data_IF_801440443454
#
_entry.id   IF_801440443454
#
_cell.length_a   1.000
_cell.length_b   1.000
_cell.length_c   1.000
_cell.angle_alpha   90.00
_cell.angle_beta   90.00
_cell.angle_gamma   90.00
#
_symmetry.space_group_name_H-M   'P 1'
#
loop_
_entity.id
_entity.type
_entity.pdbx_description
1 polymer ?
#
# COMPACT_ATOMS: atom_id res chain seq x y z
N UNK A 1 -23.33 32.04 72.40
CA UNK A 1 -23.73 30.72 71.78
C UNK A 1 -23.66 30.67 69.72
N UNK A 2 -23.05 30.30 69.18
CA UNK A 2 -22.65 29.89 67.84
C UNK A 2 -22.18 31.18 67.45
N UNK A 3 -20.62 31.58 66.42
CA UNK A 3 -20.49 30.66 65.43
C UNK A 3 -21.80 31.21 64.14
N UNK A 4 -20.93 31.69 62.82
CA UNK A 4 -20.47 31.25 61.61
C UNK A 4 -19.40 32.05 60.83
N UNK A 5 -18.38 31.78 60.30
CA UNK A 5 -17.45 32.47 59.72
C UNK A 5 -17.89 32.25 57.88
N UNK A 6 -17.57 32.90 57.01
CA UNK A 6 -18.44 32.90 55.48
C UNK A 6 -16.69 32.27 55.21
N UNK A 7 -16.49 30.83 54.98
CA UNK A 7 -15.45 30.98 53.81
C UNK A 7 -15.56 30.72 52.29
N UNK A 8 -14.92 31.72 51.48
CA UNK A 8 -14.81 31.40 49.75
C UNK A 8 -14.54 30.70 49.85
N UNK A 9 -14.35 29.68 49.24
CA UNK A 9 -13.98 28.26 48.06
C UNK A 9 -14.49 28.83 46.88
N UNK A 10 -13.19 29.13 46.15
CA UNK A 10 -12.75 28.99 45.17
C UNK A 10 -12.70 27.35 44.00
N UNK A 11 -13.85 27.58 43.89
CA UNK A 11 -13.14 25.80 42.98
C UNK A 11 -12.94 26.11 42.24
N UNK A 12 -11.64 25.85 41.30
CA UNK A 12 -11.34 25.71 40.47
C UNK A 12 -12.14 24.53 39.46
N UNK A 13 -12.77 24.72 38.56
CA UNK A 13 -13.20 24.01 37.65
C UNK A 13 -12.35 23.39 36.88
N UNK A 14 -11.34 22.35 36.79
CA UNK A 14 -10.61 22.31 35.73
C UNK A 14 -11.55 21.01 35.08
N UNK A 15 -12.15 21.50 34.06
CA UNK A 15 -12.74 21.12 32.57
C UNK A 15 -11.98 20.17 32.20
N UNK A 16 -11.78 18.66 32.43
CA UNK A 16 -11.55 17.76 31.45
C UNK A 16 -12.06 17.74 30.67
N UNK A 17 -11.57 18.43 29.67
CA UNK A 17 -11.80 17.79 28.10
C UNK A 17 -11.70 17.01 27.86
N UNK A 18 -12.60 16.25 27.26
CA UNK A 18 -12.63 14.80 27.14
C UNK A 18 -12.03 14.92 25.45
N UNK A 19 -10.77 14.55 25.24
CA UNK A 19 -10.15 14.71 23.82
C UNK A 19 -11.07 13.67 22.68
N UNK A 20 -12.25 13.98 21.78
CA UNK A 20 -12.85 12.99 21.00
C UNK A 20 -11.49 12.13 20.64
N UNK A 21 -12.56 11.22 20.08
CA UNK A 21 -11.87 9.64 19.81
C UNK A 21 -11.38 9.66 18.51
N UNK A 22 -11.40 11.04 17.78
CA UNK A 22 -10.84 11.37 16.44
C UNK A 22 -10.39 12.45 16.43
N UNK A 23 -9.54 13.44 17.28
CA UNK A 23 -8.79 14.29 17.00
C UNK A 23 -7.39 14.10 17.06
N UNK A 24 -6.45 14.32 16.06
CA UNK A 24 -5.00 14.38 16.51
C UNK A 24 -4.33 14.16 17.24
N UNK A 25 -3.42 12.92 17.97
CA UNK A 25 -2.73 13.61 18.90
C UNK A 25 -1.60 13.79 18.54
N UNK A 26 -1.33 14.80 17.36
CA UNK A 26 0.13 16.00 17.20
C UNK A 26 0.11 17.17 18.04
N UNK A 27 1.07 17.08 19.00
CA UNK A 27 1.31 18.12 20.20
C UNK A 27 0.94 17.67 21.48
N UNK A 28 0.59 16.25 21.47
CA UNK A 28 0.65 15.54 22.82
C UNK A 28 1.94 15.53 23.59
N UNK A 29 2.08 15.51 24.72
CA UNK A 29 3.24 15.07 25.40
C UNK A 29 3.10 13.07 25.48
N UNK A 30 3.58 12.77 25.23
CA UNK A 30 4.19 11.29 25.91
C UNK A 30 3.65 10.90 27.48
N UNK A 31 3.28 11.59 28.22
CA UNK A 31 2.21 11.11 29.19
C UNK A 31 0.64 11.79 28.46
N UNK A 32 0.17 11.98 27.85
CA UNK A 32 -1.27 12.59 27.50
C UNK A 32 -1.10 11.22 26.40
N UNK A 33 -0.63 10.84 25.13
CA UNK A 33 -0.51 9.78 24.48
C UNK A 33 -0.90 8.55 25.23
N UNK A 34 0.12 8.21 26.10
CA UNK A 34 -0.05 7.39 27.09
C UNK A 34 -1.27 7.56 27.91
N UNK A 35 -1.82 8.10 28.46
CA UNK A 35 -3.36 8.27 28.96
C UNK A 35 -4.65 8.03 28.10
N UNK A 36 -4.14 8.59 26.64
CA UNK A 36 -5.45 8.23 25.65
C UNK A 36 -4.87 6.94 24.91
N UNK A 37 -3.63 6.66 25.34
CA UNK A 37 -3.86 4.96 24.85
C UNK A 37 -4.42 4.14 25.85
N UNK A 38 -4.18 4.27 27.57
CA UNK A 38 -4.47 3.58 28.19
C UNK A 38 -6.15 4.20 28.73
N UNK A 39 -6.82 4.74 28.44
CA UNK A 39 -8.42 5.11 28.13
C UNK A 39 -9.03 4.13 26.90
N UNK A 40 -8.28 4.00 26.08
CA UNK A 40 -8.61 3.89 25.11
C UNK A 40 -8.29 2.24 24.19
N UNK A 41 -7.53 1.68 24.72
CA UNK A 41 -6.76 0.62 24.54
C UNK A 41 -6.15 1.13 23.07
N UNK A 42 -4.61 -0.40 23.01
CA UNK A 42 -4.57 -0.59 21.47
C UNK A 42 -5.32 -1.34 20.60
N UNK A 43 -5.72 -1.28 19.69
CA UNK A 43 -6.19 -2.56 19.19
C UNK A 43 -5.59 -3.63 19.09
N UNK A 44 -5.98 -4.58 19.04
CA UNK A 44 -5.61 -6.08 19.25
C UNK A 44 -4.84 -6.81 17.58
N UNK A 45 -4.00 -6.54 17.71
CA UNK A 45 -3.10 -6.45 16.48
C UNK A 45 -2.87 -8.38 16.43
N UNK A 46 -3.83 -8.92 15.76
CA UNK A 46 -3.95 -10.50 15.17
C UNK A 46 -2.78 -10.59 14.29
N UNK A 47 -2.10 -12.10 14.64
CA UNK A 47 -1.11 -12.74 13.57
C UNK A 47 -1.68 -12.60 12.16
N UNK A 48 -0.51 -12.18 11.60
CA UNK A 48 -1.11 -12.60 9.79
C UNK A 48 -1.99 -14.28 9.98
N UNK A 49 -2.70 -13.87 8.87
CA UNK A 49 -3.26 -14.87 8.24
C UNK A 49 -2.45 -16.01 8.19
N UNK A 50 -2.60 -17.31 7.91
CA UNK A 50 -1.83 -18.43 7.26
C UNK A 50 -2.08 -18.65 5.98
N UNK A 51 -1.93 -19.21 5.25
CA UNK A 51 -2.06 -19.58 3.60
C UNK A 51 -3.80 -20.43 4.01
N UNK A 52 -4.20 -20.16 2.69
CA UNK A 52 -5.16 -20.85 2.12
C UNK A 52 -5.08 -22.24 2.78
N UNK A 53 -5.99 -22.73 3.12
CA UNK A 53 -6.36 -24.59 2.93
C UNK A 53 -6.35 -25.21 2.17
N UNK A 54 -5.69 -26.60 2.44
CA UNK A 54 -5.49 -27.09 1.17
C UNK A 54 -6.18 -27.58 -0.28
N UNK A 55 -6.19 -27.50 -1.08
CA UNK A 55 -7.59 -27.04 -1.98
C UNK A 55 -8.59 -25.97 -2.12
N UNK A 56 -8.25 -25.31 -1.64
CA UNK A 56 -8.92 -23.57 -1.35
C UNK A 56 -7.79 -22.47 -1.84
N UNK A 57 -6.49 -23.29 -2.88
CA UNK A 57 -5.41 -22.24 -3.38
C UNK A 57 -5.75 -22.64 -5.08
N UNK A 58 -7.22 -22.79 -5.70
CA UNK A 58 -6.93 -23.24 -6.84
C UNK A 58 -8.07 -21.90 -7.61
N UNK A 59 -8.04 -22.62 -8.64
CA UNK A 59 -8.55 -21.86 -9.58
C UNK A 59 -10.39 -21.57 -9.18
N UNK A 60 -10.77 -20.49 -9.40
CA UNK A 60 -11.78 -20.18 -8.42
C UNK A 60 -12.80 -19.41 -8.70
N UNK A 61 -14.18 -19.44 -9.39
CA UNK A 61 -15.17 -17.95 -9.57
C UNK A 61 -15.09 -16.95 -8.28
N UNK A 62 -15.03 -15.86 -8.52
CA UNK A 62 -14.24 -15.19 -8.00
C UNK A 62 -15.24 -13.36 -8.01
N UNK A 63 -15.74 -13.22 -9.05
CA UNK A 63 -17.03 -12.61 -9.77
C UNK A 63 -18.41 -13.30 -9.03
N UNK A 64 -18.73 -13.54 -7.97
CA UNK A 64 -19.76 -14.85 -7.52
C UNK A 64 -20.72 -13.64 -6.89
N UNK A 65 -21.95 -14.60 -6.45
CA UNK A 65 -23.01 -13.84 -5.40
C UNK A 65 -22.85 -13.69 -4.41
N UNK A 66 -21.30 -13.90 -3.91
CA UNK A 66 -21.28 -13.80 -2.05
C UNK A 66 -20.42 -12.44 -2.56
N UNK A 67 -19.87 -12.17 -3.85
CA UNK A 67 -19.36 -10.83 -3.81
C UNK A 67 -19.48 -10.32 -4.80
N UNK A 68 -20.60 -9.73 -4.97
CA UNK A 68 -21.23 -9.58 -5.73
C UNK A 68 -20.64 -7.95 -6.02
N UNK A 69 -20.32 -7.29 -7.13
CA UNK A 69 -19.83 -5.61 -7.59
C UNK A 69 -20.86 -4.73 -7.04
N UNK A 70 -20.54 -3.80 -6.19
CA UNK A 70 -21.34 -2.85 -5.67
C UNK A 70 -20.45 -1.71 -6.01
N UNK A 71 -20.99 -0.44 -6.60
CA UNK A 71 -20.10 0.57 -6.73
C UNK A 71 -19.82 1.37 -5.66
N UNK A 72 -18.58 1.88 -5.70
CA UNK A 72 -18.46 3.15 -4.39
C UNK A 72 -19.58 3.66 -4.01
N UNK A 73 -19.94 4.21 -2.50
CA UNK A 73 -20.44 5.21 -2.29
C UNK A 73 -19.87 6.26 -2.18
N UNK A 74 -20.47 7.68 -1.94
CA UNK A 74 -20.03 9.26 -1.93
C UNK A 74 -18.91 9.21 -0.61
N UNK A 75 -19.29 8.26 0.59
CA UNK A 75 -18.34 8.02 1.66
C UNK A 75 -17.03 6.81 1.47
N UNK A 76 -17.60 6.26 0.62
CA UNK A 76 -16.30 4.98 0.25
C UNK A 76 -15.14 5.38 -0.30
N UNK A 77 -13.71 4.86 0.19
CA UNK A 77 -12.82 5.10 -0.36
C UNK A 77 -12.00 4.15 -1.41
N UNK A 78 -11.54 4.79 -2.09
CA UNK A 78 -10.11 4.07 -3.24
C UNK A 78 -9.31 4.94 -3.06
N UNK A 79 -8.37 3.83 -4.25
CA UNK A 79 -6.70 4.60 -4.29
C UNK A 79 -6.16 4.00 -5.51
N UNK A 80 -5.12 4.49 -5.47
CA UNK A 80 -4.18 4.24 -6.70
C UNK A 80 -3.73 2.02 -6.56
N UNK A 81 -4.52 1.55 -6.10
CA UNK A 81 -4.18 0.17 -6.32
C UNK A 81 -5.58 -0.52 -6.70
N UNK A 82 -5.90 -0.25 -8.05
CA UNK A 82 -7.03 -1.15 -9.13
C UNK A 82 -7.31 -2.05 -8.53
N UNK A 83 -6.37 -3.20 -7.77
CA UNK A 83 -6.59 -4.56 -7.46
C UNK A 83 -7.37 -4.37 -5.90
N UNK A 84 -6.72 -3.70 -5.21
CA UNK A 84 -7.85 -3.38 -3.69
C UNK A 84 -8.96 -2.64 -4.03
N UNK A 85 -9.04 -1.68 -4.79
CA UNK A 85 -10.19 -1.24 -5.13
C UNK A 85 -11.33 -2.10 -5.18
N UNK A 86 -11.02 -2.86 -6.59
CA UNK A 86 -11.64 -3.61 -6.98
C UNK A 86 -12.45 -5.13 -6.09
N UNK A 87 -11.68 -5.19 -4.80
CA UNK A 87 -11.41 -6.25 -3.86
C UNK A 87 -12.76 -5.64 -2.80
N UNK A 88 -12.67 -4.00 -2.67
CA UNK A 88 -13.07 -3.79 -1.92
C UNK A 88 -14.88 -3.58 -2.56
N UNK A 89 -15.08 -3.09 -3.79
CA UNK A 89 -15.94 -3.00 -4.48
C UNK A 89 -16.44 -4.39 -4.53
N UNK A 90 -15.77 -5.55 -4.74
CA UNK A 90 -16.68 -6.55 -4.41
C UNK A 90 -17.16 -7.33 -3.35
N UNK A 91 -16.33 -6.59 -1.78
CA UNK A 91 -16.72 -7.02 -0.67
C UNK A 91 -15.75 -8.00 0.06
N UNK A 92 -14.42 -8.45 -0.89
CA UNK A 92 -13.57 -9.62 -0.01
C UNK A 92 -12.34 -8.51 0.64
N UNK A 93 -12.97 -7.04 0.45
CA UNK A 93 -12.53 -5.71 1.73
C UNK A 93 -13.63 -5.23 2.16
N UNK A 94 -13.61 -4.73 3.33
CA UNK A 94 -14.48 -3.76 3.61
C UNK A 94 -14.52 -2.62 2.66
N UNK A 95 -16.03 -2.21 2.61
CA UNK A 95 -16.53 -1.88 1.44
C UNK A 95 -16.01 -0.39 1.38
N UNK A 96 -15.99 0.27 2.26
CA UNK A 96 -15.72 1.27 2.93
C UNK A 96 -14.37 2.01 2.69
N UNK A 97 -13.48 0.70 1.99
CA UNK A 97 -11.75 1.13 1.97
C UNK A 97 -11.07 1.07 2.84
N UNK A 98 -11.25 1.03 4.10
CA UNK A 98 -10.28 0.91 5.31
C UNK A 98 -10.78 -0.32 6.17
N UNK A 99 -9.18 -0.90 6.23
CA UNK A 99 -9.36 -2.62 6.38
C UNK A 99 -8.14 -2.41 7.50
N UNK A 100 -8.21 -3.40 8.26
CA UNK A 100 -7.07 -4.20 8.95
C UNK A 100 -6.37 -5.01 8.09
N UNK A 101 -4.42 -5.01 8.44
CA UNK A 101 -3.54 -6.06 7.90
C UNK A 101 -4.23 -7.19 7.86
N UNK A 102 -4.83 -8.04 8.54
CA UNK A 102 -5.31 -9.43 8.61
C UNK A 102 -6.56 -9.67 7.54
N UNK A 103 -7.69 -8.63 7.50
CA UNK A 103 -8.35 -8.69 6.26
C UNK A 103 -8.24 -8.43 4.49
N UNK A 104 -6.85 -7.10 4.83
CA UNK A 104 -6.41 -7.05 3.43
C UNK A 104 -5.43 -8.57 3.35
N UNK A 105 -4.66 -9.44 3.63
CA UNK A 105 -4.19 -10.40 3.28
C UNK A 105 -5.18 -11.54 3.00
N UNK A 106 -6.11 -11.77 3.50
CA UNK A 106 -7.33 -12.48 3.63
C UNK A 106 -7.60 -12.10 2.06
N UNK A 107 -7.97 -10.50 1.91
CA UNK A 107 -8.57 -10.76 0.69
C UNK A 107 -8.00 -10.39 -0.22
N UNK A 108 -6.55 -10.60 -0.49
CA UNK A 108 -6.09 -10.79 -1.82
C UNK A 108 -5.33 -12.12 -1.68
N UNK A 109 -5.51 -12.94 -1.17
CA UNK A 109 -5.52 -14.73 -0.96
C UNK A 109 -6.76 -15.12 -1.88
N UNK A 110 -7.87 -14.61 -1.09
CA UNK A 110 -9.14 -14.91 -1.73
C UNK A 110 -9.64 -14.83 -2.77
N UNK A 111 -9.53 -13.50 -3.51
CA UNK A 111 -10.13 -12.62 -4.15
C UNK A 111 -8.93 -13.06 -5.90
N UNK A 112 -7.82 -13.00 -5.40
CA UNK A 112 -6.44 -12.99 -6.50
C UNK A 112 -5.77 -14.08 -6.54
N UNK A 113 -5.53 -15.18 -5.66
CA UNK A 113 -4.70 -15.86 -5.52
C UNK A 113 -3.49 -15.63 -4.99
N UNK A 114 -3.42 -14.36 -4.50
CA UNK A 114 -1.71 -13.70 -3.94
C UNK A 114 -1.45 -15.03 -2.84
N UNK A 115 -0.06 -15.66 -3.12
CA UNK A 115 0.26 -16.45 -2.31
C UNK A 115 0.53 -15.64 -0.54
N UNK A 116 0.63 -16.24 0.22
CA UNK A 116 0.35 -16.08 1.64
C UNK A 116 1.96 -14.69 2.01
N UNK A 117 3.57 -15.55 1.43
CA UNK A 117 3.99 -14.92 1.99
C UNK A 117 4.49 -13.30 1.80
N UNK A 118 3.95 -13.54 0.00
CA UNK A 118 3.85 -12.67 -1.01
C UNK A 118 2.91 -11.83 -0.38
N UNK A 119 1.67 -11.74 -0.50
CA UNK A 119 0.39 -11.06 0.50
C UNK A 119 0.75 -10.59 1.70
N UNK A 120 1.62 -11.05 2.58
CA UNK A 120 2.19 -10.20 3.94
C UNK A 120 2.76 -9.67 3.93
N UNK A 121 4.26 -9.77 2.79
CA UNK A 121 4.93 -8.88 2.21
C UNK A 121 4.24 -7.50 1.87
N UNK A 122 3.33 -7.48 0.86
CA UNK A 122 2.96 -6.02 0.47
C UNK A 122 2.39 -5.59 1.35
N UNK A 123 0.97 -6.31 2.03
CA UNK A 123 0.33 -6.14 3.08
C UNK A 123 1.08 -5.17 4.34
N UNK A 124 2.03 -5.63 4.90
CA UNK A 124 2.90 -5.22 5.80
C UNK A 124 3.46 -4.29 5.36
N UNK A 125 4.54 -4.31 4.16
CA UNK A 125 5.57 -3.04 3.81
C UNK A 125 4.36 -2.13 3.59
N UNK A 126 3.07 -1.90 3.11
CA UNK A 126 2.33 -0.51 2.85
C UNK A 126 1.56 -0.52 4.09
N UNK A 127 1.19 -0.62 5.10
CA UNK A 127 0.75 -0.59 6.41
C UNK A 127 1.68 -0.16 7.35
N UNK A 128 2.82 -0.54 7.33
CA UNK A 128 4.07 0.27 8.54
C UNK A 128 4.19 1.30 7.85
N UNK A 129 4.01 2.09 6.49
CA UNK A 129 4.28 3.06 5.41
C UNK A 129 2.97 4.01 5.59
N UNK A 130 1.71 3.56 5.90
CA UNK A 130 0.40 4.30 5.40
C UNK A 130 -0.26 3.88 6.37
N UNK A 131 -0.56 2.97 6.99
CA UNK A 131 -1.64 2.85 7.52
C UNK A 131 -1.51 3.23 9.50
N UNK A 132 -2.46 3.18 10.47
CA UNK A 132 -2.44 3.92 11.69
C UNK A 132 -2.26 2.13 12.46
N UNK A 133 -0.25 2.26 13.43
CA UNK A 133 -0.43 0.95 14.03
C UNK A 133 -0.83 1.07 15.39
N UNK A 134 -1.98 2.18 15.70
CA UNK A 134 -2.57 1.76 17.29
C UNK A 134 -3.57 1.38 17.38
N UNK A 135 -4.39 1.66 16.03
CA UNK A 135 -5.92 1.11 15.96
C UNK A 135 -5.56 0.13 14.58
N UNK A 136 -4.63 -0.35 14.29
CA UNK A 136 -4.43 -1.39 13.18
C UNK A 136 -5.00 -1.24 12.40
N UNK A 137 -5.52 0.10 11.63
CA UNK A 137 -6.28 0.16 10.26
C UNK A 137 -5.57 0.71 9.45
N UNK A 138 -5.93 0.74 8.38
CA UNK A 138 -5.51 1.70 7.24
C UNK A 138 -6.19 1.88 6.04
N UNK A 139 -6.77 2.85 5.20
CA UNK A 139 -7.04 2.92 4.02
C UNK A 139 -6.56 2.94 2.99
N UNK A 140 -7.09 2.33 2.26
CA UNK A 140 -6.79 1.62 0.77
C UNK A 140 -6.45 2.74 -0.37
N UNK A 141 -6.89 3.97 0.02
CA UNK A 141 -7.02 5.86 -1.11
C UNK A 141 -6.38 6.56 0.07
N UNK A 142 -6.91 7.65 0.39
CA UNK A 142 -6.39 8.98 0.68
C UNK A 142 -7.03 8.78 2.65
N UNK A 143 -6.64 9.44 3.27
CA UNK A 143 -5.90 9.79 4.43
C UNK A 143 -7.25 10.12 5.04
N UNK A 144 -7.96 9.79 6.12
CA UNK A 144 -9.25 9.22 6.42
C UNK A 144 -9.47 9.71 7.95
N UNK A 145 -10.20 10.07 8.98
CA UNK A 145 -10.56 9.59 10.35
C UNK A 145 -11.12 8.18 10.61
N UNK A 146 -11.43 7.69 9.73
CA UNK A 146 -11.60 6.24 10.32
C UNK A 146 -10.73 4.98 10.48
N UNK A 147 -9.31 5.73 10.03
CA UNK A 147 -8.20 5.24 10.47
C UNK A 147 -7.76 5.43 12.02
N UNK A 148 -8.47 6.31 12.50
CA UNK A 148 -8.22 6.96 14.08
C UNK A 148 -7.31 7.80 14.40
N UNK A 149 -7.47 8.21 15.88
CA UNK A 149 -6.19 9.52 16.02
C UNK A 149 -4.62 9.17 15.64
N UNK A 150 -3.89 10.11 14.75
CA UNK A 150 -3.09 10.21 14.30
C UNK A 150 -1.75 10.15 15.75
N UNK A 151 -0.96 9.04 15.04
CA UNK A 151 0.65 9.29 16.10
C UNK A 151 1.04 10.67 15.68
N UNK A 152 1.89 10.65 16.86
CA UNK A 152 2.94 12.13 16.40
C UNK A 152 3.41 12.33 15.60
N UNK A 153 3.68 13.45 15.10
CA UNK A 153 4.43 13.95 13.98
C UNK A 153 6.06 13.32 13.88
N UNK A 154 6.63 12.92 12.79
CA UNK A 154 6.20 13.19 11.29
C UNK A 154 5.55 11.98 10.88
N UNK A 155 5.09 10.76 11.50
CA UNK A 155 3.82 10.66 10.78
C UNK A 155 2.74 10.86 10.44
N UNK A 156 2.35 10.26 9.36
CA UNK A 156 1.71 10.65 8.27
C UNK A 156 -0.35 10.05 8.10
N UNK A 157 -0.20 8.84 8.71
CA UNK A 157 -1.11 8.00 8.32
C UNK A 157 -2.14 8.33 7.19
N UNK A 158 -1.39 8.02 6.40
CA UNK A 158 -1.96 9.36 5.03
C UNK A 158 -2.65 8.13 4.10
N UNK A 159 -2.93 6.92 4.21
CA UNK A 159 -3.84 5.92 3.60
C UNK A 159 -2.35 5.84 2.34
N UNK A 160 -3.27 4.60 1.37
CA UNK A 160 -2.24 4.16 -0.03
C UNK A 160 -2.15 5.10 -0.95
N UNK A 161 -2.62 6.23 -0.58
CA UNK A 161 -2.47 7.23 -1.72
C UNK A 161 -1.44 8.33 -0.86
N UNK A 162 -1.00 8.21 0.20
CA UNK A 162 0.00 9.19 0.29
C UNK A 162 1.29 9.23 -0.34
N UNK A 163 1.66 10.22 -1.08
CA UNK A 163 2.81 10.39 -1.66
C UNK A 163 4.02 10.65 -1.34
N UNK A 164 5.00 9.62 -2.03
CA UNK A 164 6.30 9.45 -1.34
C UNK A 164 7.13 8.77 -0.10
N UNK A 165 6.09 7.81 -0.18
CA UNK A 165 6.04 6.87 0.68
C UNK A 165 6.10 5.45 0.12
N UNK A 166 4.84 4.84 -0.06
CA UNK A 166 4.40 3.58 -1.08
C UNK A 166 4.33 3.76 -2.60
N UNK A 167 3.26 4.82 -2.55
CA UNK A 167 2.55 5.75 -3.64
C UNK A 167 3.82 6.69 -4.03
N UNK A 168 3.81 6.58 -5.63
CA UNK A 168 5.12 7.71 -6.10
C UNK A 168 4.57 7.72 -7.39
N UNK A 169 5.50 8.80 -7.84
CA UNK A 169 5.31 8.79 -9.31
C UNK A 169 5.94 8.02 -10.75
N UNK A 170 5.27 8.13 -11.64
CA UNK A 170 5.64 7.37 -12.87
C UNK A 170 4.34 6.25 -12.76
N UNK A 171 3.40 6.27 -12.23
CA UNK A 171 2.33 5.30 -12.26
C UNK A 171 1.51 5.00 -13.60
N UNK A 172 1.37 3.76 -13.90
CA UNK A 172 1.00 3.21 -15.28
C UNK A 172 -0.58 3.87 -16.02
N UNK A 173 -1.62 3.98 -15.03
CA UNK A 173 -2.69 4.69 -14.78
C UNK A 173 -3.04 5.90 -13.96
N UNK A 174 -2.33 6.45 -13.66
CA UNK A 174 -2.56 7.85 -12.12
C UNK A 174 -1.37 8.08 -12.19
N UNK A 175 -1.63 9.60 -12.48
CA UNK A 175 -0.55 10.84 -12.71
C UNK A 175 0.05 11.13 -11.36
N UNK A 176 1.16 11.40 -11.67
CA UNK A 176 1.99 11.76 -10.43
C UNK A 176 1.81 12.91 -9.46
N UNK A 177 1.94 12.33 -8.34
CA UNK A 177 0.96 13.85 -7.52
C UNK A 177 1.50 15.38 -7.55
N UNK A 178 2.81 15.85 -8.69
CA UNK A 178 3.33 17.20 -9.03
C UNK A 178 1.89 17.35 -9.58
N UNK A 179 1.30 16.56 -10.42
CA UNK A 179 0.30 17.16 -11.79
C UNK A 179 -1.38 17.22 -10.91
N UNK A 180 -1.81 16.59 -9.81
CA UNK A 180 -2.74 15.92 -9.42
C UNK A 180 -2.94 15.27 -8.64
N UNK A 181 -4.43 14.62 -8.68
CA UNK A 181 -5.05 13.62 -7.38
C UNK A 181 -4.20 12.30 -8.39
N UNK A 182 -3.18 11.58 -7.34
CA UNK A 182 -2.46 10.76 -7.73
C UNK A 182 -3.72 9.41 -7.64
N UNK A 183 -4.59 9.27 -6.76
CA UNK A 183 -5.32 8.23 -6.70
C UNK A 183 -6.00 7.98 -7.87
N UNK A 184 -6.77 9.26 -8.77
CA UNK A 184 -7.44 9.17 -9.32
C UNK A 184 -7.25 8.33 -10.86
N UNK A 185 -7.92 7.10 -11.36
CA UNK A 185 -8.08 6.89 -12.57
C UNK A 185 -7.48 7.84 -13.77
N UNK A 186 -6.92 8.12 -14.90
CA UNK A 186 -6.62 9.19 -15.17
C UNK A 186 -6.76 8.06 -17.07
N UNK A 187 -7.60 8.76 -17.75
CA UNK A 187 -7.96 8.34 -19.21
C UNK A 187 -7.08 8.42 -20.25
N UNK A 188 -6.75 9.47 -20.32
CA UNK A 188 -5.21 10.04 -20.95
C UNK A 188 -4.18 8.93 -20.71
N UNK A 189 -3.90 8.71 -19.80
CA UNK A 189 -2.65 7.41 -19.35
C UNK A 189 -3.23 6.16 -19.76
N UNK A 190 -4.50 5.92 -19.52
CA UNK A 190 -5.41 4.78 -20.08
C UNK A 190 -5.31 4.54 -21.89
N UNK A 191 -5.08 5.53 -22.36
CA UNK A 191 -5.65 5.55 -23.98
C UNK A 191 -3.72 5.46 -24.43
N UNK A 192 -3.12 5.75 -23.70
CA UNK A 192 -1.58 5.29 -23.83
C UNK A 192 -1.36 4.05 -23.20
N UNK A 193 -1.74 3.70 -22.37
CA UNK A 193 -1.56 2.24 -21.94
C UNK A 193 -2.48 0.85 -23.16
N UNK A 194 -3.48 1.76 -24.10
CA UNK A 194 -3.96 0.71 -25.11
C UNK A 194 -3.29 1.33 -26.47
N UNK A 195 -2.52 2.33 -26.62
CA UNK A 195 -2.01 2.66 -27.75
C UNK A 195 -0.46 1.65 -27.65
N UNK A 196 0.25 1.56 -26.57
CA UNK A 196 1.18 0.60 -26.35
C UNK A 196 0.67 -0.68 -26.51
N UNK A 197 -0.10 -1.37 -25.83
CA UNK A 197 -0.77 -2.51 -25.98
C UNK A 197 -0.85 -2.76 -26.74
N UNK A 198 -1.66 -2.28 -28.51
CA UNK A 198 -2.01 -2.58 -29.44
C UNK A 198 -0.50 -2.57 -30.22
N UNK A 199 0.71 -1.72 -29.82
CA UNK A 199 1.38 -1.63 -30.53
C UNK A 199 2.93 -2.74 -30.42
N UNK A 200 2.67 -3.15 -29.46
CA UNK A 200 3.88 -3.87 -28.72
C UNK A 200 3.13 -5.25 -28.01
N UNK A 201 2.29 -5.54 -27.81
CA UNK A 201 1.71 -6.36 -27.35
C UNK A 201 0.80 -7.69 -28.28
N UNK A 202 0.85 -9.13 -27.95
CA UNK A 202 0.35 -10.05 -28.83
C UNK A 202 -0.69 -8.93 -29.02
N UNK A 203 -1.48 -9.47 -29.77
CA UNK A 203 -2.73 -8.85 -30.66
C UNK A 203 -3.64 -8.32 -30.02
N UNK A 204 -2.33 -6.58 -29.36
CA UNK A 204 -3.23 -5.89 -29.11
C UNK A 204 -3.66 -5.82 -27.20
N UNK A 205 -3.08 -6.85 -26.89
CA UNK A 205 -3.26 -7.15 -25.38
C UNK A 205 -1.94 -6.36 -24.61
N UNK A 206 -2.77 -6.34 -23.38
CA UNK A 206 -0.98 -5.57 -22.61
C UNK A 206 -0.81 -7.08 -21.80
N UNK A 207 0.46 -7.22 -22.14
CA UNK A 207 1.49 -8.49 -22.01
C UNK A 207 2.75 -8.03 -22.05
N UNK A 208 3.96 -9.00 -21.24
CA UNK A 208 5.50 -8.27 -21.18
C UNK A 208 5.71 -7.39 -22.13
N UNK A 209 6.16 -7.40 -23.38
CA UNK A 209 6.22 -6.67 -24.28
C UNK A 209 6.07 -5.27 -24.00
N UNK A 210 4.59 -4.87 -23.98
CA UNK A 210 3.92 -4.04 -23.92
C UNK A 210 4.28 -2.79 -22.70
N UNK A 211 4.12 -3.75 -21.82
CA UNK A 211 4.94 -3.61 -20.33
C UNK A 211 6.19 -3.20 -20.02
N UNK A 212 6.75 -3.49 -20.84
CA UNK A 212 8.52 -3.45 -20.54
C UNK A 212 8.56 -1.97 -21.24
N UNK A 213 7.72 -1.92 -22.83
CA UNK A 213 8.03 -0.27 -23.48
C UNK A 213 7.18 0.77 -22.75
N UNK A 214 5.73 0.40 -22.22
CA UNK A 214 5.38 1.21 -21.21
C UNK A 214 6.00 1.64 -19.92
N UNK A 215 6.70 0.99 -19.23
CA UNK A 215 6.96 1.10 -17.89
C UNK A 215 8.19 2.20 -18.30
N UNK A 216 8.62 1.91 -19.30
CA UNK A 216 9.83 2.78 -19.48
C UNK A 216 9.78 4.51 -20.14
N UNK A 217 8.91 4.56 -20.86
CA UNK A 217 7.87 5.78 -21.27
C UNK A 217 7.48 6.04 -20.13
N UNK A 218 6.69 5.63 -18.82
CA UNK A 218 6.38 6.39 -17.88
C UNK A 218 7.65 7.25 -17.41
N UNK A 219 9.04 5.97 -17.15
CA UNK A 219 9.99 7.09 -16.59
C UNK A 219 10.66 7.96 -16.90
N UNK A 220 10.53 8.28 -18.42
CA UNK A 220 11.04 9.11 -19.07
C UNK A 220 10.43 10.19 -19.49
N UNK A 221 9.05 9.96 -19.22
CA UNK A 221 8.11 11.49 -19.29
C UNK A 221 8.16 12.27 -18.35
N UNK A 222 7.91 11.77 -16.90
CA UNK A 222 8.06 12.74 -15.80
C UNK A 222 10.07 13.09 -15.27
N UNK A 223 10.57 12.85 -15.94
CA UNK A 223 12.13 13.25 -16.06
C UNK A 223 11.81 14.85 -16.85
N UNK A 224 11.44 14.82 -18.29
CA UNK A 224 11.06 15.97 -18.87
C UNK A 224 10.38 16.82 -18.23
N UNK A 225 8.99 16.46 -17.77
CA UNK A 225 7.91 17.11 -17.36
C UNK A 225 7.80 17.36 -15.67
N UNK A 226 7.56 16.48 -14.99
CA UNK A 226 7.69 16.57 -13.56
C UNK A 226 9.05 17.08 -12.80
N UNK A 227 9.19 18.61 -12.37
CA UNK A 227 10.10 19.37 -11.84
C UNK A 227 10.50 18.37 -10.39
N UNK A 228 9.67 18.19 -9.56
CA UNK A 228 9.59 17.30 -8.24
C UNK A 228 9.81 15.58 -8.44
N UNK A 229 10.16 15.17 -9.65
CA UNK A 229 10.20 13.35 -9.77
C UNK A 229 10.79 12.58 -8.71
N UNK A 230 10.02 11.78 -7.95
CA UNK A 230 11.46 11.09 -6.92
C UNK A 230 10.83 9.53 -7.59
N UNK A 231 12.01 9.14 -8.44
CA UNK A 231 12.10 7.50 -8.41
C UNK A 231 12.95 6.78 -8.04
N UNK A 232 13.14 6.62 -6.77
CA UNK A 232 13.93 5.87 -5.45
C UNK A 232 13.44 4.42 -4.82
N UNK A 233 14.38 4.17 -4.32
CA UNK A 233 13.58 3.32 -3.15
C UNK A 233 13.04 3.52 -2.24
N UNK A 234 11.58 3.00 -1.83
CA UNK A 234 11.09 1.44 -2.07
C UNK A 234 10.21 1.48 -3.98
N UNK A 235 10.09 2.99 -4.31
CA UNK A 235 9.37 3.20 -5.85
C UNK A 235 9.70 2.05 -6.96
N UNK A 236 11.28 2.52 -6.59
CA UNK A 236 11.79 1.12 -8.29
C UNK A 236 11.07 -0.24 -8.31
N UNK A 237 10.97 -0.51 -6.48
CA UNK A 237 10.72 -2.57 -6.42
C UNK A 237 9.15 -2.02 -6.52
N UNK A 238 8.18 -1.35 -5.94
CA UNK A 238 6.36 -1.65 -6.71
C UNK A 238 6.89 -1.09 -7.69
N UNK A 239 7.16 -0.11 -8.60
CA UNK A 239 6.91 0.53 -9.93
C UNK A 239 7.29 -0.65 -10.86
N UNK A 240 8.06 -1.58 -10.82
CA UNK A 240 8.10 -2.67 -12.11
C UNK A 240 7.47 -3.79 -11.51
N UNK A 241 7.03 -3.88 -10.31
CA UNK A 241 6.15 -4.76 -9.58
C UNK A 241 5.24 -5.13 -10.48
N UNK A 242 4.32 -4.01 -9.78
CA UNK A 242 3.04 -3.17 -10.02
C UNK A 242 2.93 -3.51 -11.94
N UNK A 243 3.56 -2.86 -12.42
CA UNK A 243 3.41 -3.14 -14.09
C UNK A 243 3.60 -4.92 -14.45
N UNK A 244 3.85 -5.54 -14.01
CA UNK A 244 3.64 -6.66 -14.05
C UNK A 244 2.39 -7.51 -13.69
N UNK A 245 1.88 -6.94 -13.05
CA UNK A 245 0.92 -7.50 -12.06
C UNK A 245 -0.46 -7.56 -12.87
N UNK A 246 -1.12 -6.52 -14.02
CA UNK A 246 -2.36 -6.75 -14.34
C UNK A 246 -2.33 -8.30 -15.34
N UNK A 247 -0.43 -8.64 -15.87
CA UNK A 247 -0.95 -9.73 -16.83
C UNK A 247 -0.83 -10.56 -16.32
N UNK A 248 -0.54 -10.57 -14.64
CA UNK A 248 -1.09 -11.73 -13.50
C UNK A 248 -2.37 -11.85 -13.00
N UNK A 249 -2.89 -10.74 -12.36
CA UNK A 249 -4.16 -11.20 -11.57
C UNK A 249 -5.01 -10.45 -12.48
N UNK A 250 -5.27 -9.86 -13.40
CA UNK A 250 -6.54 -9.45 -14.12
C UNK A 250 -6.80 -10.18 -14.92
N UNK A 251 -5.72 -10.85 -15.72
CA UNK A 251 -5.92 -12.92 -16.51
C UNK A 251 -6.75 -12.99 -16.42
N UNK A 252 -7.99 -13.62 -16.60
CA UNK A 252 -8.80 -14.57 -16.09
C UNK A 252 -7.66 -16.20 -15.79
N UNK A 253 -7.86 -16.82 -14.42
CA UNK A 253 -7.41 -17.76 -14.65
C UNK A 253 -7.16 -19.47 -15.00
N UNK A 254 -8.48 -19.20 -15.93
CA UNK A 254 -8.27 -20.18 -17.02
C UNK A 254 -7.83 -20.22 -18.21
N UNK A 255 -7.23 -18.79 -18.70
CA UNK A 255 -6.27 -18.28 -19.61
C UNK A 255 -5.25 -18.66 -19.38
N UNK A 256 -4.45 -18.15 -17.90
CA UNK A 256 -3.44 -18.03 -17.44
C UNK A 256 -1.66 -17.64 -18.51
N UNK A 257 -2.55 -16.98 -19.51
CA UNK A 257 -2.01 -16.83 -20.54
C UNK A 257 -0.76 -15.24 -20.76
N UNK A 258 -0.90 -15.20 -19.56
CA UNK A 258 -0.45 -13.42 -19.14
C UNK A 258 -1.20 -12.07 -20.53
N UNK A 259 -1.95 -12.25 -20.80
CA UNK A 259 -1.82 -11.38 -22.17
C UNK A 259 -3.33 -11.16 -21.65
N UNK A 260 -3.61 -9.27 -21.02
CA UNK A 260 -4.56 -9.11 -20.19
C UNK A 260 -5.45 -8.01 -21.57
N UNK A 261 -6.67 -8.48 -22.23
CA UNK A 261 -7.18 -7.89 -23.00
C UNK A 261 -7.64 -6.14 -21.85
N UNK A 262 -7.45 -5.21 -23.65
CA UNK A 262 -7.85 -3.91 -22.92
C UNK A 262 -9.35 -4.03 -22.03
N UNK A 263 -10.33 -4.69 -22.45
CA UNK A 263 -11.69 -4.63 -21.80
C UNK A 263 -11.38 -5.30 -20.48
N UNK A 264 -10.68 -5.95 -20.15
CA UNK A 264 -10.55 -6.81 -18.68
C UNK A 264 -9.59 -5.67 -18.08
N UNK A 265 -8.75 -4.95 -18.74
CA UNK A 265 -7.86 -3.83 -18.21
C UNK A 265 -8.63 -3.06 -17.64
N UNK A 266 -9.77 -2.38 -18.58
CA UNK A 266 -10.77 -1.02 -18.18
C UNK A 266 -11.38 -1.61 -17.04
N UNK A 267 -12.19 -2.78 -16.60
CA UNK A 267 -12.87 -3.25 -16.14
C UNK A 267 -12.13 -3.05 -14.15
N UNK A 268 -10.65 -3.55 -14.51
CA UNK A 268 -10.24 -3.41 -13.18
C UNK A 268 -9.70 -1.79 -13.15
N UNK A 269 -9.06 -1.27 -14.04
CA UNK A 269 -8.30 -0.17 -13.52
C UNK A 269 -9.21 1.22 -13.47
N UNK A 270 -10.30 1.39 -14.00
CA UNK A 270 -11.07 2.53 -14.06
C UNK A 270 -12.71 2.07 -13.58
N UNK A 271 -13.28 0.74 -13.82
CA UNK A 271 -14.53 0.40 -13.20
C UNK A 271 -14.32 -0.27 -11.72
N UNK A 272 -12.84 -0.66 -11.56
CA UNK A 272 -12.81 -1.30 -10.12
C UNK A 272 -13.48 -2.42 -9.96
N UNK A 273 -13.88 -3.33 -10.84
CA UNK A 273 -15.07 -4.39 -11.18
C UNK A 273 -14.04 -5.48 -12.03
N UNK A 274 -14.19 -7.17 -11.75
CA UNK A 274 -13.69 -8.08 -11.89
C UNK A 274 -15.23 -8.15 -13.53
N UNK A 275 -14.31 -8.68 -14.36
CA UNK A 275 -15.07 -9.12 -15.58
C UNK A 275 -16.09 -10.53 -15.08
N UNK A 276 -17.22 -10.19 -15.96
CA UNK A 276 -18.41 -11.44 -15.64
C UNK A 276 -17.74 -12.77 -15.77
N UNK A 277 -18.33 -13.40 -14.69
CA UNK A 277 -17.38 -15.20 -14.87
C UNK A 277 -15.83 -14.75 -14.60
N UNK A 278 -15.05 -14.14 -14.08
CA UNK A 278 -13.48 -13.90 -13.57
C UNK A 278 -13.08 -15.03 -12.84
N UNK A 279 -12.24 -16.03 -13.09
CA UNK A 279 -11.52 -16.49 -12.41
C UNK A 279 -10.62 -16.12 -11.63
N UNK A 280 -9.74 -16.10 -10.81
CA UNK A 280 -9.03 -15.90 -9.96
C UNK A 280 -7.32 -16.82 -10.33
N UNK A 281 -6.40 -16.34 -10.11
CA UNK A 281 -5.53 -17.40 -10.81
C UNK A 281 -5.23 -19.09 -10.26
N UNK A 282 -4.98 -20.39 -10.86
CA UNK A 282 -5.10 -21.69 -10.71
C UNK A 282 -4.29 -22.16 -9.77
N UNK A 283 -3.33 -20.96 -8.86
CA UNK A 283 -2.23 -21.25 -7.72
C UNK A 283 -2.13 -20.09 -7.76
N UNK A 284 -1.64 -20.41 -6.31
CA UNK A 284 -0.55 -19.19 -5.51
C UNK A 284 0.08 -18.21 -5.91
N UNK A 285 0.12 -17.05 -5.83
CA UNK A 285 1.01 -16.29 -6.77
C UNK A 285 2.15 -15.83 -5.82
N UNK A 286 3.68 -16.20 -6.01
CA UNK A 286 4.83 -15.36 -4.88
C UNK A 286 5.75 -15.13 -5.83
N UNK A 287 6.72 -14.53 -5.00
CA UNK A 287 7.97 -13.81 -5.43
C UNK A 287 8.42 -14.38 -6.84
N UNK A 288 8.71 -16.71 -6.26
CA UNK A 288 9.38 -17.18 -7.68
C UNK A 288 8.60 -16.64 -9.24
N UNK A 289 7.36 -16.93 -8.73
CA UNK A 289 6.61 -16.13 -10.54
C UNK A 289 6.69 -15.09 -10.86
N UNK A 290 6.66 -13.67 -9.92
CA UNK A 290 6.64 -12.40 -10.45
C UNK A 290 8.10 -12.38 -10.65
N UNK A 291 9.45 -12.20 -9.93
CA UNK A 291 11.01 -11.77 -10.18
C UNK A 291 11.42 -12.22 -11.66
N UNK A 292 11.29 -13.46 -12.31
CA UNK A 292 11.09 -13.74 -13.34
C UNK A 292 11.10 -12.40 -14.53
N UNK A 293 9.57 -11.95 -14.10
CA UNK A 293 9.00 -11.13 -15.06
C UNK A 293 9.20 -10.01 -15.11
N UNK A 294 9.49 -9.41 -13.90
CA UNK A 294 9.89 -8.44 -13.53
C UNK A 294 11.77 -7.80 -13.88
N UNK A 295 12.51 -8.68 -13.90
CA UNK A 295 13.21 -8.70 -14.35
C UNK A 295 13.27 -9.01 -15.56
N UNK A 296 13.03 -9.65 -16.23
CA UNK A 296 12.59 -9.88 -17.92
C UNK A 296 12.17 -8.19 -18.22
N UNK A 297 11.02 -7.26 -17.86
CA UNK A 297 10.62 -5.79 -18.22
C UNK A 297 11.88 -4.88 -17.62
N UNK A 298 12.65 -5.28 -16.55
CA UNK A 298 13.69 -4.51 -16.37
C UNK A 298 15.22 -4.72 -17.22
N UNK A 299 15.27 -6.17 -17.67
CA UNK A 299 16.61 -6.02 -18.56
C UNK A 299 16.35 -5.39 -19.65
N UNK A 300 15.14 -5.31 -20.69
CA UNK A 300 14.70 -4.88 -21.72
C UNK A 300 15.11 -3.03 -21.61
N UNK A 301 14.88 -2.66 -20.12
CA UNK A 301 15.16 -1.16 -20.55
C UNK A 301 15.52 -0.85 -18.74
N UNK A 302 17.27 -1.11 -18.88
CA UNK A 302 17.52 -1.31 -17.08
C UNK A 302 17.64 0.20 -16.73
N UNK A 303 17.08 0.72 -15.46
CA UNK A 303 16.97 2.03 -15.42
C UNK A 303 17.87 2.29 -13.69
N UNK A 304 18.63 3.03 -13.27
CA UNK A 304 19.13 3.79 -12.21
C UNK A 304 18.05 4.78 -11.97
N UNK A 305 17.72 4.46 -10.05
CA UNK A 305 17.39 5.15 -9.38
C UNK A 305 17.70 6.92 -9.27
N UNK A 306 16.86 7.63 -8.53
CA UNK A 306 17.62 9.60 -9.06
C UNK A 306 16.06 9.42 -8.82
N UNK A 307 16.53 11.43 -9.16
CA UNK A 307 15.15 12.57 -8.38
C UNK A 307 15.40 13.75 -9.49
N UNK A 308 14.82 14.43 -9.67
CA UNK A 308 14.54 15.80 -10.45
C UNK A 308 15.22 16.82 -9.54
N UNK A 309 15.48 17.75 -10.20
CA UNK A 309 16.11 18.79 -9.11
C UNK A 309 15.65 20.28 -10.17
N UNK A 310 14.61 20.17 -10.41
CA UNK A 310 13.49 20.89 -11.47
C UNK A 310 13.70 19.71 -12.74
N UNK A 311 12.62 20.70 -13.85
CA UNK A 311 12.54 20.20 -14.56
C UNK A 311 13.88 20.24 -15.59
N UNK A 312 14.13 18.13 -16.53
CA UNK A 312 14.61 18.11 -16.93
C UNK A 312 16.28 17.89 -16.59
N UNK A 313 16.21 17.91 -15.63
CA UNK A 313 17.58 17.63 -14.01
C UNK A 313 17.46 16.64 -13.29
N UNK A 314 17.27 15.48 -14.45
CA UNK A 314 17.49 14.27 -13.06
C UNK A 314 18.82 13.51 -13.06
N UNK A 315 18.96 13.86 -11.51
CA UNK A 315 19.98 13.70 -10.78
C UNK A 315 19.81 12.01 -10.19
N UNK A 316 21.02 11.75 -10.89
CA UNK A 316 21.28 10.33 -10.04
C UNK A 316 21.64 9.98 -8.38
N UNK A 317 21.11 8.34 -7.77
CA UNK A 317 20.98 7.99 -6.44
C UNK A 317 21.39 7.11 -6.50
N UNK A 318 23.01 6.59 -6.98
CA UNK A 318 23.75 5.36 -7.30
C UNK A 318 23.72 4.76 -5.67
N UNK A 319 23.66 5.72 -4.33
CA UNK A 319 23.74 5.26 -2.92
C UNK A 319 21.95 4.67 -2.57
N UNK A 320 21.23 4.35 -3.65
CA UNK A 320 20.08 3.85 -3.37
C UNK A 320 19.95 2.41 -4.10
N UNK A 321 19.85 1.51 -2.86
CA UNK A 321 19.33 0.35 -3.42
C UNK A 321 18.84 0.14 -4.76
N UNK A 322 19.28 -0.42 -5.81
CA UNK A 322 18.99 -1.00 -7.33
C UNK A 322 17.77 -1.93 -6.78
N UNK A 323 16.71 -2.21 -8.19
CA UNK A 323 15.73 -3.25 -7.79
C UNK A 323 16.49 -4.60 -7.56
N UNK A 324 17.27 -5.10 -8.29
CA UNK A 324 18.05 -6.11 -8.02
C UNK A 324 18.45 -6.36 -6.62
N UNK A 325 18.51 -5.46 -5.89
CA UNK A 325 19.21 -5.29 -4.27
C UNK A 325 18.00 -5.41 -3.57
N UNK A 326 17.26 -6.91 -3.46
CA UNK A 326 16.03 -6.27 -2.71
C UNK A 326 16.49 -6.85 -0.86
N UNK A 327 16.96 -7.05 -0.49
CA UNK A 327 17.55 -6.96 0.99
C UNK A 327 18.10 -5.78 1.45
N UNK A 328 18.82 -5.18 0.36
CA UNK A 328 19.52 -3.32 0.55
C UNK A 328 17.70 -2.70 0.03
N UNK A 329 16.76 -3.10 -0.33
CA UNK A 329 15.53 -2.40 -0.19
C UNK A 329 14.79 -2.91 0.83
N UNK A 330 14.49 -3.93 1.63
CA UNK A 330 14.09 -4.19 2.52
C UNK A 330 14.52 -3.34 3.72
N UNK A 331 15.83 -3.31 4.09
CA UNK A 331 17.49 -2.50 5.09
C UNK A 331 16.73 -0.93 5.15
N UNK A 332 16.40 -0.46 3.61
CA UNK A 332 16.30 1.19 3.12
C UNK A 332 15.05 0.96 3.75
N UNK A 333 13.87 0.16 3.65
CA UNK A 333 12.28 0.83 4.49
C UNK A 333 12.30 1.29 5.82
N UNK A 334 12.69 -0.44 6.09
CA UNK A 334 13.01 -0.42 7.98
C UNK A 334 13.99 0.47 8.69
N UNK A 335 15.04 0.95 7.88
CA UNK A 335 16.13 1.44 8.36
C UNK A 335 15.93 3.17 8.43
N UNK A 336 15.32 3.60 6.72
CA UNK A 336 15.31 5.02 6.57
C UNK A 336 13.86 5.37 6.67
N UNK A 337 12.79 4.77 5.47
CA UNK A 337 11.29 4.77 5.77
C UNK A 337 10.59 4.88 7.12
N UNK A 338 10.50 4.28 7.55
CA UNK A 338 9.88 3.75 9.08
C UNK A 338 10.54 4.39 10.19
N UNK A 339 11.65 4.80 10.71
CA UNK A 339 12.33 6.11 11.40
C UNK A 339 12.47 7.37 10.68
N UNK A 340 11.93 7.52 9.35
CA UNK A 340 11.38 8.87 9.24
C UNK A 340 10.02 9.22 9.43
N UNK A 341 9.33 8.17 9.62
CA UNK A 341 8.06 8.73 10.28
C UNK A 341 7.77 8.79 11.40
N UNK A 342 8.64 7.67 11.90
CA UNK A 342 8.81 7.25 13.68
C UNK A 342 10.15 7.20 13.69
N UNK A 343 10.49 8.78 14.37
CA UNK A 343 11.83 8.61 14.93
C UNK A 343 12.27 8.31 16.22
N UNK A 344 11.56 8.97 17.32
CA UNK A 344 11.26 8.42 18.70
C UNK A 344 10.17 7.62 19.57
N UNK A 345 9.65 6.86 18.70
CA UNK A 345 8.51 6.06 19.33
C UNK A 345 8.86 5.23 20.61
N UNK A 346 7.70 5.57 21.43
CA UNK A 346 7.73 5.19 22.79
C UNK A 346 6.61 4.03 23.45
N UNK A 347 6.32 3.56 24.20
CA UNK A 347 5.82 3.18 25.04
C UNK A 347 4.53 1.95 23.98
N UNK A 348 3.59 2.17 24.10
CA UNK A 348 2.69 1.41 23.06
C UNK A 348 2.78 1.57 21.91
N UNK A 349 3.41 2.63 21.11
CA UNK A 349 3.83 2.93 19.59
C UNK A 349 5.17 2.10 19.33
N UNK A 350 5.94 2.09 19.78
CA UNK A 350 7.06 1.39 19.88
C UNK A 350 6.48 -0.03 19.59
N UNK A 351 5.91 -0.70 20.55
CA UNK A 351 5.26 -2.17 20.89
C UNK A 351 4.69 -2.52 19.63
N UNK A 352 3.81 -1.95 19.19
CA UNK A 352 3.03 -2.04 18.05
C UNK A 352 4.06 -2.09 15.93
N UNK A 353 4.61 -1.25 16.48
CA UNK A 353 5.82 -0.82 15.14
C UNK A 353 6.39 -2.10 15.02
N UNK A 354 7.33 -2.16 16.04
CA UNK A 354 8.08 -3.42 16.16
C UNK A 354 7.59 -4.89 16.00
N UNK A 355 6.10 -5.00 16.56
CA UNK A 355 5.17 -6.42 16.15
C UNK A 355 4.84 -6.49 14.56
N UNK A 356 4.91 -5.37 13.88
CA UNK A 356 4.53 -4.94 12.53
C UNK A 356 5.97 -5.47 11.71
N UNK A 357 6.67 -4.73 12.10
CA UNK A 357 8.38 -5.17 11.58
C UNK A 357 8.97 -6.42 11.73
N UNK A 358 8.76 -7.07 12.79
CA UNK A 358 8.49 -9.07 12.75
C UNK A 358 7.43 -9.39 11.76
N UNK A 359 6.51 -9.19 11.39
CA UNK A 359 5.49 -9.37 10.53
C UNK A 359 5.70 -9.42 9.00
N UNK A 360 6.74 -8.09 9.07
CA UNK A 360 6.94 -7.48 7.55
C UNK A 360 8.33 -8.41 7.09
N UNK A 361 9.37 -8.67 8.39
CA UNK A 361 10.53 -9.55 8.26
C UNK A 361 9.88 -10.94 7.79
N UNK A 362 9.26 -12.01 8.73
CA UNK A 362 9.23 -12.83 8.43
C UNK A 362 8.96 -13.17 6.84
N UNK A 363 8.07 -12.50 6.37
CA UNK A 363 7.30 -12.52 5.02
C UNK A 363 8.69 -12.17 3.83
N UNK A 364 9.58 -11.79 4.44
CA UNK A 364 10.70 -11.00 3.46
C UNK A 364 11.88 -12.55 3.03
N UNK A 365 12.23 -13.03 4.84
CA UNK A 365 13.16 -14.29 5.12
C UNK A 365 12.33 -15.46 4.57
N UNK A 366 11.07 -15.80 3.99
CA UNK A 366 10.32 -16.73 3.55
C UNK A 366 10.86 -17.07 2.12
N UNK A 367 11.20 -16.44 1.41
CA UNK A 367 11.82 -16.14 -0.42
C UNK A 367 13.26 -15.22 -0.76
N UNK A 368 13.56 -14.83 0.49
CA UNK A 368 15.01 -14.10 0.53
C UNK A 368 15.71 -14.20 1.76
N UNK A 369 17.29 -14.43 1.41
CA UNK A 369 17.99 -14.61 2.61
C UNK A 369 18.75 -13.41 3.21
N UNK A 370 17.80 -12.41 3.39
CA UNK A 370 18.00 -11.07 4.20
C UNK A 370 18.05 -10.94 5.62
N UNK A 371 19.22 -10.53 6.36
CA UNK A 371 19.14 -10.34 8.01
C UNK A 371 18.14 -9.33 8.28
N UNK A 372 17.46 -9.70 9.43
CA UNK A 372 16.83 -8.62 10.50
C UNK A 372 17.37 -7.41 10.68
N UNK A 373 16.83 -6.42 10.30
CA UNK A 373 17.17 -5.22 11.37
C UNK A 373 16.33 -4.72 11.91
N UNK A 374 16.65 -4.05 13.42
CA UNK A 374 16.13 -3.54 14.17
C UNK A 374 16.48 -1.65 14.63
N UNK A 375 15.03 -1.26 13.68
CA UNK A 375 15.64 0.44 13.99
C UNK A 375 14.95 1.01 15.42
N UNK A 376 14.47 -0.04 16.18
CA UNK A 376 14.20 0.33 17.39
C UNK A 376 14.70 -0.44 19.01
N UNK A 377 15.80 -1.41 18.30
CA UNK A 377 16.48 -2.42 19.31
C UNK A 377 15.51 -3.35 19.48
N UNK A 378 16.23 -5.18 19.68
CA UNK A 378 16.06 -5.82 20.19
C UNK A 378 14.54 -5.91 21.35
N UNK A 379 13.73 -6.75 21.26
CA UNK A 379 13.52 -7.03 22.60
C UNK A 379 14.20 -8.24 23.30
N UNK A 380 14.95 -8.00 24.57
CA UNK A 380 16.18 -9.37 25.25
C UNK A 380 15.00 -9.60 26.38
#
# INVERSE_FOLDING_TARGET
>A
MARFTAFLILSLVRLAVAIPAYESLAGFDEREINEFVTRNGVAHIPNPPAPLPAGQDGLKLVNDPVHPFIAAGPTDIRGPCPALNTLASHGYLPRNGVARPDQLVTGVMEGLNLGNDFAKFLVYQAFLMNGNPLTNLMSIGMKTPETGPDPPKPALVGGLSQHGTFEGDTSMTRVDAFFGDQAVFNETLFQEFIAFSAKYGFNGTYDLNAVAELRNQRLLDPIATNPELVFTSPRILSAYSEAVFPTIFFVDGRLNNRQLTIDAARHFFDFQMMPTDFHRQPAPVNFTLVNPLVNEIFNKHPFTPGVNHGKNNFVLMPNTPALSDFCGIYEDIVLRVIPGQYPNPNGHLKKVIKKNLDFFFDAVSAEHNCTQVFPYGRDY
#
